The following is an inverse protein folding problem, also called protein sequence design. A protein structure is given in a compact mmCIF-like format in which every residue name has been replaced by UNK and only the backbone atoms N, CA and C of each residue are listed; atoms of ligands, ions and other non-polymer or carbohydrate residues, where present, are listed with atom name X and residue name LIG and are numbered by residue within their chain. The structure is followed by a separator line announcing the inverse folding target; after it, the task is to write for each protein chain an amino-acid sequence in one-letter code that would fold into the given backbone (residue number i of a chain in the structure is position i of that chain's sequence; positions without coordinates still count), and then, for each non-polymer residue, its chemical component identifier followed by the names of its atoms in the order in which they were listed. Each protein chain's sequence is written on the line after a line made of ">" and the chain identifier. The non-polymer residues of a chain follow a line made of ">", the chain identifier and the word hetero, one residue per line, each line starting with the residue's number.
data_IF_763008737272
#
_entry.id   IF_763008737272
#
_cell.length_a   1.000
_cell.length_b   1.000
_cell.length_c   1.000
_cell.angle_alpha   90.00
_cell.angle_beta   90.00
_cell.angle_gamma   90.00
#
_symmetry.space_group_name_H-M   'P 1'
#
loop_
_entity.id
_entity.type
_entity.pdbx_description
1 polymer ?
#
# COMPACT_ATOMS: atom_id res chain seq x y z
N UNK A 1 19.45 -22.95 2.92
CA UNK A 1 20.96 -23.60 3.50
C UNK A 1 20.44 -24.22 4.71
N UNK A 2 19.71 -24.94 4.74
CA UNK A 2 19.72 -25.96 6.27
C UNK A 2 19.81 -27.53 6.05
N UNK A 3 20.13 -28.08 4.97
CA UNK A 3 20.08 -29.53 4.80
C UNK A 3 21.38 -29.70 4.00
N UNK A 4 22.38 -28.49 3.81
CA UNK A 4 23.73 -28.98 3.93
C UNK A 4 24.60 -28.43 5.03
N UNK A 5 23.99 -28.04 6.24
CA UNK A 5 24.64 -27.53 7.23
C UNK A 5 24.04 -29.05 8.42
N UNK A 6 23.49 -29.84 8.22
CA UNK A 6 22.86 -30.60 9.08
C UNK A 6 21.68 -29.93 10.45
N UNK A 7 20.85 -28.95 10.22
CA UNK A 7 20.43 -28.33 11.21
C UNK A 7 21.18 -27.47 11.68
N UNK A 8 22.53 -27.19 11.57
CA UNK A 8 23.34 -26.40 12.36
C UNK A 8 23.27 -25.00 11.84
N UNK A 9 23.35 -24.01 13.00
CA UNK A 9 23.15 -22.84 12.88
C UNK A 9 24.61 -21.85 13.58
N UNK A 10 25.32 -22.03 12.38
CA UNK A 10 27.17 -21.19 12.37
C UNK A 10 26.76 -20.00 12.65
N UNK A 11 27.48 -19.42 13.50
CA UNK A 11 27.73 -17.86 13.67
C UNK A 11 27.83 -17.15 12.48
N UNK A 12 27.59 -15.86 11.99
CA UNK A 12 28.31 -15.29 10.95
C UNK A 12 29.77 -15.62 11.25
N UNK A 13 30.72 -15.23 12.45
CA UNK A 13 31.88 -15.21 12.82
C UNK A 13 32.80 -16.51 12.20
N UNK A 14 31.52 -17.60 12.93
CA UNK A 14 32.38 -19.24 11.87
C UNK A 14 32.41 -19.05 10.87
N UNK A 15 31.57 -18.64 10.14
CA UNK A 15 31.55 -18.73 8.66
C UNK A 15 32.46 -18.09 7.98
N UNK A 16 32.40 -16.29 8.48
CA UNK A 16 33.54 -15.76 8.03
C UNK A 16 35.36 -16.47 8.24
N UNK A 17 35.42 -16.66 9.87
CA UNK A 17 36.62 -17.77 9.60
C UNK A 17 37.07 -19.01 9.37
N UNK A 18 35.78 -19.42 8.55
CA UNK A 18 36.20 -20.26 7.66
C UNK A 18 36.40 -19.85 6.44
N UNK A 19 35.80 -18.94 5.97
CA UNK A 19 36.02 -18.52 4.98
C UNK A 19 37.50 -17.45 4.43
N UNK A 20 38.13 -17.11 5.42
CA UNK A 20 39.35 -16.24 5.47
C UNK A 20 40.28 -17.61 5.98
N UNK A 21 40.29 -18.77 6.27
CA UNK A 21 41.07 -19.30 6.52
C UNK A 21 41.92 -19.97 5.18
N UNK A 22 43.51 -20.08 5.74
CA UNK A 22 43.88 -20.00 4.17
C UNK A 22 44.05 -21.24 3.04
N UNK A 23 44.04 -22.72 4.14
CA UNK A 23 43.50 -23.61 3.04
C UNK A 23 42.30 -23.54 2.86
N UNK A 24 41.13 -22.96 3.33
CA UNK A 24 39.76 -23.15 2.98
C UNK A 24 39.93 -22.00 1.57
N UNK A 25 40.72 -21.01 1.48
CA UNK A 25 40.78 -19.93 0.67
C UNK A 25 41.34 -20.67 -0.96
N UNK A 26 42.42 -21.29 -0.47
CA UNK A 26 42.92 -22.14 -2.07
C UNK A 26 41.49 -22.98 -2.47
N UNK A 27 41.25 -24.23 -1.60
CA UNK A 27 40.01 -24.90 -1.82
C UNK A 27 38.99 -24.27 -2.69
N UNK A 28 38.27 -23.04 -1.99
CA UNK A 28 37.36 -22.33 -2.63
C UNK A 28 37.64 -22.01 -3.99
N UNK A 29 39.01 -21.27 -4.46
CA UNK A 29 39.19 -20.75 -5.53
C UNK A 29 39.46 -21.60 -6.59
N UNK A 30 40.21 -23.05 -6.51
CA UNK A 30 40.17 -24.36 -7.32
C UNK A 30 38.56 -24.80 -7.30
N UNK A 31 38.03 -24.75 -6.39
CA UNK A 31 36.45 -25.36 -6.45
C UNK A 31 35.39 -24.06 -7.32
N UNK A 32 35.54 -23.43 -7.42
CA UNK A 32 35.12 -21.75 -8.30
C UNK A 32 35.50 -22.42 -9.74
N UNK A 33 36.88 -22.35 -9.75
CA UNK A 33 37.25 -22.24 -11.30
C UNK A 33 36.79 -23.88 -11.65
N UNK A 34 36.61 -24.93 -11.16
CA UNK A 34 35.87 -26.25 -11.60
C UNK A 34 34.69 -26.79 -11.46
N UNK A 35 34.12 -25.51 -11.03
CA UNK A 35 32.85 -25.39 -10.94
C UNK A 35 32.07 -24.41 -12.34
N UNK A 36 32.69 -23.26 -12.15
CA UNK A 36 32.61 -22.61 -13.85
C UNK A 36 32.63 -23.48 -15.01
N UNK A 37 33.97 -23.97 -14.62
CA UNK A 37 34.28 -25.17 -16.22
C UNK A 37 32.79 -26.07 -16.26
N UNK A 38 32.34 -26.35 -15.30
CA UNK A 38 31.04 -27.40 -15.30
C UNK A 38 30.16 -26.75 -15.88
N UNK A 39 30.09 -25.27 -15.51
CA UNK A 39 28.49 -24.54 -16.18
C UNK A 39 28.59 -23.92 -17.49
N UNK A 40 30.41 -24.44 -18.09
CA UNK A 40 30.67 -23.58 -19.20
C UNK A 40 30.05 -25.37 -20.38
N UNK A 41 30.85 -26.24 -19.82
CA UNK A 41 30.44 -27.80 -20.17
C UNK A 41 29.08 -28.09 -20.57
N UNK A 42 27.96 -27.56 -19.68
CA UNK A 42 27.04 -27.52 -19.39
C UNK A 42 26.17 -26.51 -20.65
N UNK A 43 26.67 -26.04 -20.88
CA UNK A 43 26.03 -24.51 -21.58
C UNK A 43 25.28 -23.76 -20.98
N UNK A 44 25.06 -23.95 -19.40
CA UNK A 44 24.45 -22.80 -19.16
C UNK A 44 24.95 -21.55 -19.17
N UNK A 45 26.42 -20.94 -19.11
CA UNK A 45 27.04 -20.14 -19.11
C UNK A 45 28.36 -19.69 -20.15
N UNK A 46 28.47 -18.73 -20.72
CA UNK A 46 28.72 -18.42 -21.99
C UNK A 46 30.55 -18.09 -21.87
N UNK A 47 31.28 -18.46 -22.28
CA UNK A 47 32.62 -18.07 -22.29
C UNK A 47 33.17 -16.85 -22.82
N UNK A 48 32.52 -16.61 -24.06
CA UNK A 48 32.76 -15.30 -24.81
C UNK A 48 32.26 -14.26 -24.51
N UNK A 49 31.19 -14.09 -22.77
CA UNK A 49 30.56 -12.80 -23.05
C UNK A 49 31.13 -12.78 -21.44
N UNK A 50 31.38 -11.40 -20.90
CA UNK A 50 31.73 -10.88 -20.55
C UNK A 50 30.51 -9.86 -19.68
N UNK A 51 29.73 -10.59 -18.61
CA UNK A 51 28.83 -10.00 -17.81
C UNK A 51 28.94 -9.27 -16.55
N UNK A 52 29.92 -7.56 -17.05
CA UNK A 52 29.30 -6.85 -16.16
C UNK A 52 28.10 -6.17 -16.03
N UNK A 53 27.50 -7.15 -15.23
CA UNK A 53 25.85 -6.45 -15.01
C UNK A 53 25.79 -5.92 -13.87
N UNK A 54 25.91 -4.28 -13.90
CA UNK A 54 25.81 -3.92 -12.88
C UNK A 54 24.25 -3.93 -12.51
N UNK A 55 23.52 -4.93 -12.79
CA UNK A 55 22.54 -5.20 -11.71
C UNK A 55 22.65 -5.25 -10.25
N UNK A 56 22.56 -4.42 -9.74
CA UNK A 56 22.63 -4.72 -8.32
C UNK A 56 21.37 -5.33 -7.72
N UNK A 57 20.97 -6.30 -7.54
CA UNK A 57 19.56 -7.03 -6.86
C UNK A 57 19.78 -6.46 -5.78
N UNK A 58 19.33 -4.91 -5.41
CA UNK A 58 18.59 -4.99 -3.74
C UNK A 58 17.34 -5.55 -3.65
N UNK A 59 17.47 -6.16 -2.14
CA UNK A 59 16.60 -6.70 -2.03
C UNK A 59 15.70 -5.77 -1.87
N UNK A 60 13.80 -5.46 -2.16
CA UNK A 60 13.34 -4.53 -1.49
C UNK A 60 12.60 -4.81 -0.55
N UNK A 61 13.78 -4.21 0.62
CA UNK A 61 13.67 -4.29 1.90
C UNK A 61 12.90 -3.17 2.83
N UNK A 62 11.62 -2.74 2.12
CA UNK A 62 10.62 -1.73 2.55
C UNK A 62 9.82 -2.08 3.85
N UNK A 63 10.45 -1.62 5.03
CA UNK A 63 10.16 -1.86 6.48
C UNK A 63 8.70 -1.92 6.35
N UNK A 64 7.55 -1.36 5.27
CA UNK A 64 6.30 -1.81 5.62
C UNK A 64 5.53 -2.63 4.71
N UNK A 65 6.21 -3.75 4.20
CA UNK A 65 5.70 -4.24 3.50
C UNK A 65 4.63 -5.21 3.84
N UNK A 66 4.10 -5.20 5.11
CA UNK A 66 2.46 -5.99 5.14
C UNK A 66 1.79 -4.94 5.98
N UNK A 67 0.34 -5.28 5.68
CA UNK A 67 -1.01 -5.06 5.90
C UNK A 67 -1.34 -5.53 7.54
N UNK A 68 -1.96 -4.94 8.22
CA UNK A 68 -2.57 -5.41 9.23
C UNK A 68 -3.91 -5.05 9.25
N UNK A 69 -4.74 -6.67 9.93
CA UNK A 69 -6.25 -6.52 9.89
C UNK A 69 -6.63 -5.34 11.33
N UNK A 70 -6.06 -4.92 12.11
CA UNK A 70 -6.34 -4.21 13.18
C UNK A 70 -6.19 -2.67 12.68
N UNK A 71 -5.09 -2.58 11.98
CA UNK A 71 -4.99 -0.79 11.32
C UNK A 71 -6.13 -0.75 10.35
N UNK A 72 -6.26 -1.91 9.62
CA UNK A 72 -8.13 -1.63 8.48
C UNK A 72 -8.56 -1.23 9.08
N UNK A 73 -9.44 -2.27 10.08
CA UNK A 73 -10.32 -1.86 11.18
C UNK A 73 -10.61 -0.22 11.49
N UNK A 74 -9.45 -0.40 12.11
CA UNK A 74 -9.51 1.30 12.83
C UNK A 74 -9.53 2.15 11.54
N UNK A 75 -8.68 2.25 10.31
CA UNK A 75 -8.58 3.63 9.74
C UNK A 75 -10.24 3.35 8.56
N UNK A 76 -10.95 2.26 8.49
CA UNK A 76 -11.99 2.09 8.33
C UNK A 76 -12.82 2.92 8.92
N UNK A 77 -13.09 2.37 10.30
CA UNK A 77 -13.81 3.50 10.97
C UNK A 77 -13.84 4.99 11.37
N UNK A 78 -12.78 5.07 11.13
CA UNK A 78 -11.87 6.67 11.31
C UNK A 78 -12.68 7.07 9.66
N UNK A 79 -12.81 6.15 8.65
CA UNK A 79 -13.06 7.05 7.30
C UNK A 79 -14.61 7.12 7.64
N UNK A 80 -15.09 6.38 8.11
CA UNK A 80 -16.92 6.34 7.92
C UNK A 80 -17.14 7.58 8.44
N UNK A 81 -16.31 7.88 9.95
CA UNK A 81 -16.50 8.87 11.00
C UNK A 81 -16.41 10.29 9.87
N UNK A 82 -15.42 10.00 9.44
CA UNK A 82 -15.13 11.54 8.59
C UNK A 82 -15.72 11.65 7.21
N UNK A 83 -16.58 10.98 6.67
CA UNK A 83 -17.51 11.10 5.85
C UNK A 83 -18.78 11.54 6.36
N UNK A 84 -18.84 11.11 7.37
CA UNK A 84 -19.71 11.16 7.82
C UNK A 84 -20.20 12.90 8.89
N UNK A 85 -19.10 13.07 9.03
CA UNK A 85 -18.48 14.86 9.54
C UNK A 85 -18.37 15.62 8.41
N UNK A 86 -17.45 15.24 7.37
CA UNK A 86 -18.20 16.10 5.81
C UNK A 86 -19.54 16.19 5.38
N UNK A 87 -20.21 15.10 5.11
CA UNK A 87 -21.63 15.42 4.81
C UNK A 87 -22.54 16.32 5.72
N UNK A 88 -22.13 15.90 7.26
CA UNK A 88 -22.83 16.70 7.77
C UNK A 88 -22.64 18.23 7.78
N UNK A 89 -21.35 18.81 7.77
CA UNK A 89 -20.78 19.75 7.22
C UNK A 89 -21.86 20.48 5.93
N UNK A 90 -21.81 19.50 5.46
CA UNK A 90 -22.66 20.10 3.92
C UNK A 90 -23.78 20.28 3.91
N UNK A 91 -24.33 19.53 4.59
CA UNK A 91 -25.91 19.89 4.82
C UNK A 91 -25.74 21.07 5.38
N UNK A 92 -25.07 21.26 6.68
CA UNK A 92 -25.48 22.97 7.22
C UNK A 92 -24.63 24.19 6.34
N UNK A 93 -23.95 24.06 5.14
CA UNK A 93 -23.31 24.58 4.32
C UNK A 93 -24.32 24.87 3.16
N UNK A 94 -25.47 24.24 3.49
CA UNK A 94 -26.70 23.94 2.26
C UNK A 94 -26.26 23.63 0.91
N UNK A 95 -24.81 22.92 0.36
CA UNK A 95 -24.18 23.01 -0.83
C UNK A 95 -24.91 22.24 -1.40
N UNK A 96 -25.85 21.02 -0.67
CA UNK A 96 -26.83 20.00 -1.12
C UNK A 96 -28.10 19.65 0.25
N UNK A 97 -29.20 20.61 -0.44
CA UNK A 97 -30.33 20.44 0.71
C UNK A 97 -30.86 19.16 0.59
N UNK A 98 -31.47 18.39 -0.53
CA UNK A 98 -31.81 17.56 -0.83
C UNK A 98 -31.74 16.22 -0.73
N UNK A 99 -30.40 15.54 0.05
CA UNK A 99 -30.07 14.52 -0.17
C UNK A 99 -30.95 13.86 1.70
N UNK A 100 -31.64 14.73 2.80
CA UNK A 100 -32.02 13.87 3.44
C UNK A 100 -32.95 13.02 3.75
N UNK A 101 -32.06 11.61 3.67
CA UNK A 101 -32.98 10.79 3.88
C UNK A 101 -31.90 9.78 5.32
N UNK A 102 -32.47 9.41 6.13
CA UNK A 102 -31.71 8.89 7.16
C UNK A 102 -30.50 8.74 7.09
N UNK A 103 -29.75 9.39 8.13
CA UNK A 103 -28.47 9.30 8.00
C UNK A 103 -28.07 7.90 9.01
N UNK A 104 -27.68 6.87 8.41
CA UNK A 104 -27.26 5.83 8.99
C UNK A 104 -25.82 6.06 9.54
N UNK A 105 -25.31 4.90 10.77
CA UNK A 105 -24.19 5.38 11.28
C UNK A 105 -23.12 5.00 10.31
N UNK A 106 -23.39 4.47 9.30
CA UNK A 106 -22.08 4.18 8.19
C UNK A 106 -22.72 4.75 6.46
N UNK A 107 -22.07 5.15 5.99
CA UNK A 107 -22.50 5.54 4.20
C UNK A 107 -22.10 4.44 3.97
N UNK A 108 -23.00 3.78 3.45
CA UNK A 108 -22.83 2.85 2.06
C UNK A 108 -21.97 3.82 0.40
N UNK A 109 -21.52 2.39 -0.08
CA UNK A 109 -20.42 3.00 -1.05
C UNK A 109 -21.55 3.35 -2.35
N UNK A 110 -22.71 2.89 -2.09
CA UNK A 110 -24.13 3.78 -2.99
C UNK A 110 -24.63 5.12 -2.83
N UNK A 111 -24.28 5.00 -1.29
CA UNK A 111 -25.08 6.62 -1.02
C UNK A 111 -24.36 7.38 -1.19
N UNK A 112 -22.29 7.22 -1.26
CA UNK A 112 -21.52 8.12 -1.69
C UNK A 112 -21.50 8.12 -3.13
N UNK A 113 -22.42 7.30 -4.10
CA UNK A 113 -22.28 7.26 -5.78
C UNK A 113 -23.25 8.33 -5.79
N UNK A 114 -24.46 8.25 -4.97
CA UNK A 114 -25.65 9.03 -5.19
C UNK A 114 -25.43 10.69 -5.12
N UNK A 115 -24.39 10.56 -3.81
CA UNK A 115 -23.80 12.38 -3.55
C UNK A 115 -22.68 12.79 -4.62
N UNK A 116 -21.88 11.85 -5.01
CA UNK A 116 -21.62 12.02 -6.33
C UNK A 116 -22.12 12.04 -7.64
N UNK A 117 -23.18 11.87 -7.70
CA UNK A 117 -23.91 12.11 -9.02
C UNK A 117 -24.57 13.82 -8.58
N UNK A 118 -25.13 14.29 -7.53
CA UNK A 118 -25.62 14.90 -7.15
C UNK A 118 -24.89 16.61 -7.24
N UNK A 119 -23.86 16.24 -6.98
CA UNK A 119 -22.26 17.16 -7.20
C UNK A 119 -21.65 17.50 -8.56
N UNK A 120 -21.99 16.44 -9.62
CA UNK A 120 -21.76 16.65 -10.87
C UNK A 120 -22.81 17.22 -11.57
N UNK A 121 -23.78 17.26 -10.98
CA UNK A 121 -25.28 17.77 -11.24
C UNK A 121 -24.88 19.69 -11.03
N UNK A 122 -24.42 19.76 -9.62
CA UNK A 122 -24.45 20.94 -9.72
C UNK A 122 -23.32 21.77 -10.21
N UNK A 123 -21.94 20.75 -10.15
CA UNK A 123 -21.04 20.86 -11.44
C UNK A 123 -21.35 21.64 -12.74
N UNK A 124 -22.19 21.16 -13.09
CA UNK A 124 -22.94 21.49 -14.65
C UNK A 124 -24.03 22.99 -14.73
N UNK A 125 -24.79 22.84 -13.49
CA UNK A 125 -25.49 23.92 -13.73
C UNK A 125 -24.65 25.24 -13.11
N UNK A 126 -23.35 24.98 -12.56
CA UNK A 126 -22.77 26.40 -12.19
C UNK A 126 -21.96 26.61 -13.56
N UNK A 127 -21.73 25.62 -14.28
CA UNK A 127 -21.17 25.84 -15.69
C UNK A 127 -21.54 26.55 -16.61
N UNK A 128 -22.83 26.14 -16.41
CA UNK A 128 -24.15 26.37 -17.52
C UNK A 128 -24.33 28.32 -17.27
N UNK A 129 -24.39 28.54 -15.80
CA UNK A 129 -25.10 29.33 -15.41
C UNK A 129 -23.46 30.78 -15.26
N UNK A 130 -22.53 30.06 -15.59
CA UNK A 130 -20.75 30.97 -15.82
C UNK A 130 -20.91 31.23 -17.46
N UNK A 131 -21.42 30.28 -18.08
CA UNK A 131 -21.48 30.94 -19.54
C UNK A 131 -22.20 32.23 -20.20
N UNK A 132 -23.93 31.70 -18.86
CA UNK A 132 -24.74 32.85 -19.64
C UNK A 132 -24.94 34.49 -18.41
N UNK A 133 -23.98 34.10 -17.61
CA UNK A 133 -23.33 35.67 -17.36
C UNK A 133 -21.93 36.35 -17.62
N UNK A 134 -22.73 37.88 -18.19
CA UNK A 134 -22.11 38.54 -18.63
C UNK A 134 -20.93 39.40 -17.76
N UNK A 135 -21.48 39.64 -16.52
CA UNK A 135 -20.45 40.53 -15.67
C UNK A 135 -19.24 39.81 -15.08
N UNK A 136 -18.11 40.15 -14.84
CA UNK A 136 -16.77 39.65 -14.31
C UNK A 136 -16.84 39.34 -13.03
N UNK A 137 -17.89 40.11 -11.73
CA UNK A 137 -17.34 40.03 -10.53
C UNK A 137 -18.47 38.89 -10.26
N UNK A 138 -19.31 38.83 -11.24
CA UNK A 138 -20.28 37.51 -10.29
C UNK A 138 -19.66 36.24 -10.98
N UNK A 139 -19.16 35.79 -12.07
CA UNK A 139 -18.40 35.00 -12.98
C UNK A 139 -17.41 34.65 -11.68
N UNK A 140 -16.69 35.69 -11.25
CA UNK A 140 -15.85 35.22 -9.87
C UNK A 140 -16.07 34.39 -8.81
N UNK A 141 -17.50 34.98 -8.59
CA UNK A 141 -17.44 34.31 -6.92
C UNK A 141 -18.70 32.80 -7.77
N UNK A 142 -18.49 32.68 -8.52
CA UNK A 142 -19.54 31.44 -9.40
C UNK A 142 -18.60 30.51 -9.47
N UNK A 143 -17.17 30.89 -10.18
CA UNK A 143 -16.17 29.77 -10.08
C UNK A 143 -15.69 29.62 -9.39
N UNK A 144 -15.71 30.45 -7.45
CA UNK A 144 -15.26 29.60 -6.28
C UNK A 144 -16.05 29.00 -6.03
N UNK A 145 -17.36 29.31 -6.50
CA UNK A 145 -18.18 28.30 -5.97
C UNK A 145 -18.46 26.68 -6.57
N UNK A 146 -18.25 26.52 -7.60
CA UNK A 146 -18.08 25.82 -8.67
C UNK A 146 -16.75 25.00 -8.17
N UNK A 147 -15.52 25.39 -7.54
CA UNK A 147 -14.17 25.20 -7.20
C UNK A 147 -14.57 24.44 -5.73
N UNK A 148 -15.76 24.88 -4.91
CA UNK A 148 -16.06 24.52 -4.02
C UNK A 148 -15.98 23.11 -3.97
N UNK A 149 -17.35 23.33 -4.96
CA UNK A 149 -18.00 21.74 -4.97
C UNK A 149 -17.57 21.10 -5.61
N UNK A 150 -16.22 21.46 -6.49
CA UNK A 150 -15.04 20.08 -6.97
C UNK A 150 -14.63 19.35 -6.22
N UNK A 151 -14.15 20.49 -5.46
CA UNK A 151 -13.42 20.44 -4.10
C UNK A 151 -13.88 18.81 -3.49
N UNK A 152 -15.37 19.15 -3.23
CA UNK A 152 -16.23 18.11 -2.53
C UNK A 152 -16.42 16.74 -3.16
N UNK A 153 -16.63 17.03 -4.26
CA UNK A 153 -16.81 15.27 -4.91
C UNK A 153 -15.55 14.88 -4.74
N UNK A 154 -14.01 15.47 -5.12
CA UNK A 154 -12.97 14.71 -5.06
C UNK A 154 -12.68 14.05 -3.91
N UNK A 155 -13.39 14.82 -2.53
CA UNK A 155 -13.18 14.26 -1.15
C UNK A 155 -14.24 13.06 -1.31
N UNK A 156 -15.26 12.72 -1.66
CA UNK A 156 -15.80 11.69 -1.52
C UNK A 156 -15.51 10.63 -2.65
N UNK A 157 -14.79 11.11 -4.01
CA UNK A 157 -14.45 9.73 -4.32
C UNK A 157 -13.33 8.78 -3.72
N UNK A 158 -12.07 9.66 -2.80
CA UNK A 158 -11.15 9.42 -1.90
C UNK A 158 -12.08 8.42 -0.92
N UNK A 159 -12.91 8.87 0.10
CA UNK A 159 -14.00 8.20 0.52
C UNK A 159 -13.97 7.44 -0.12
N UNK A 160 -14.84 6.64 -1.14
CA UNK A 160 -15.34 5.48 -2.02
C UNK A 160 -13.89 4.63 -2.53
N UNK A 161 -12.85 5.12 -2.97
CA UNK A 161 -11.68 4.49 -2.92
C UNK A 161 -11.02 3.76 -1.80
N UNK A 162 -10.93 4.45 -1.16
CA UNK A 162 -10.21 3.81 0.51
C UNK A 162 -10.75 2.41 0.71
N UNK A 163 -12.40 3.13 1.29
CA UNK A 163 -13.25 2.12 1.03
C UNK A 163 -13.79 0.46 0.53
N UNK A 164 -13.46 0.88 -0.64
CA UNK A 164 -13.38 -0.28 -1.88
C UNK A 164 -11.86 -0.93 -1.13
N UNK A 165 -10.68 -0.03 -1.37
CA UNK A 165 -9.55 -0.67 -0.54
C UNK A 165 -9.41 -1.39 0.46
N UNK A 166 -10.13 -1.08 1.25
CA UNK A 166 -9.99 -1.79 2.78
C UNK A 166 -10.88 -2.89 2.68
N UNK A 167 -11.99 -2.88 2.46
CA UNK A 167 -12.87 -3.77 1.76
C UNK A 167 -11.80 -5.46 1.13
N UNK A 168 -11.51 -5.12 -0.26
CA UNK A 168 -10.42 -5.84 -0.78
C UNK A 168 -9.08 -6.20 0.13
N UNK A 169 -8.74 -5.55 1.12
CA UNK A 169 -7.60 -5.74 1.93
C UNK A 169 -7.85 -6.85 2.47
N UNK A 170 -9.63 -6.92 3.51
CA UNK A 170 -10.39 -7.79 4.65
C UNK A 170 -10.56 -9.04 3.85
N UNK A 171 -10.66 -8.80 2.20
CA UNK A 171 -11.67 -10.40 1.41
C UNK A 171 -9.62 -10.65 0.94
N UNK A 172 -8.93 -10.41 0.73
CA UNK A 172 -7.43 -11.11 0.77
C UNK A 172 -6.59 -11.55 1.94
N UNK A 173 -7.28 -11.20 3.14
CA UNK A 173 -6.59 -11.68 4.85
C UNK A 173 -7.62 -12.50 5.25
N UNK A 174 -8.83 -12.40 4.98
CA UNK A 174 -9.40 -13.71 5.27
C UNK A 174 -9.35 -13.81 6.49
N UNK A 175 -9.15 -14.94 7.12
CA UNK A 175 -9.45 -15.03 8.32
C UNK A 175 -7.40 -14.76 8.95
N UNK A 176 -7.15 -14.45 8.12
CA UNK A 176 -5.38 -13.88 8.95
C UNK A 176 -5.71 -12.66 9.70
N UNK A 177 -3.96 -12.08 10.66
CA UNK A 177 -4.27 -10.72 10.89
C UNK A 177 -3.30 -10.12 9.70
N UNK A 178 -2.63 -10.52 8.90
CA UNK A 178 -1.80 -9.75 8.20
C UNK A 178 -1.53 -10.35 7.02
N UNK A 179 -0.84 -9.74 5.97
CA UNK A 179 -0.77 -9.87 4.80
C UNK A 179 0.48 -8.98 4.50
N UNK A 180 1.76 -9.99 3.07
CA UNK A 180 2.11 -8.66 2.44
C UNK A 180 1.71 -8.34 1.53
N UNK A 181 2.38 -6.73 0.99
CA UNK A 181 1.55 -6.30 -0.38
C UNK A 181 2.48 -6.59 -1.38
N UNK A 182 3.31 -7.39 -1.70
CA UNK A 182 4.07 -8.29 -2.90
C UNK A 182 3.88 -10.01 -2.79
N UNK A 183 3.60 -11.00 -1.70
CA UNK A 183 3.09 -12.21 -1.62
C UNK A 183 1.77 -12.05 -0.68
N UNK A 184 0.53 -12.08 -1.10
CA UNK A 184 -1.00 -12.19 -0.41
C UNK A 184 -0.75 -12.96 0.56
N UNK A 185 0.04 -14.57 -0.15
CA UNK A 185 -0.07 -15.47 0.88
C UNK A 185 0.74 -15.53 2.03
N UNK A 186 1.81 -14.43 2.09
CA UNK A 186 3.05 -14.55 3.34
C UNK A 186 2.06 -14.04 4.85
N UNK A 187 2.29 -14.45 5.17
CA UNK A 187 1.89 -13.57 6.83
C UNK A 187 3.28 -13.38 7.68
N UNK A 188 3.05 -12.39 8.34
CA UNK A 188 4.11 -11.41 9.33
C UNK A 188 4.49 -12.49 10.42
N UNK A 189 5.50 -13.32 10.23
CA UNK A 189 6.49 -13.70 11.34
C UNK A 189 7.26 -13.46 12.29
N UNK A 190 6.70 -12.52 13.47
CA UNK A 190 7.06 -12.17 14.32
C UNK A 190 8.26 -13.30 14.81
N UNK A 191 10.15 -12.98 14.08
CA UNK A 191 11.58 -13.24 14.20
C UNK A 191 11.41 -12.86 16.13
N UNK A 192 11.51 -13.96 16.85
CA UNK A 192 11.94 -13.79 18.29
C UNK A 192 13.70 -12.79 18.40
N UNK A 193 13.78 -12.14 17.92
CA UNK A 193 15.25 -11.88 17.99
C UNK A 193 14.85 -10.00 18.62
N UNK A 194 14.99 -10.20 20.19
CA UNK A 194 15.36 -9.53 20.90
C UNK A 194 14.97 -7.42 20.33
N UNK A 195 14.38 -6.92 20.85
CA UNK A 195 14.18 -5.76 21.31
C UNK A 195 13.27 -4.65 19.51
N UNK A 196 12.61 -5.10 19.03
CA UNK A 196 11.84 -3.38 18.52
C UNK A 196 10.23 -3.24 18.34
N UNK A 197 9.91 -3.52 19.94
CA UNK A 197 8.49 -3.50 19.83
C UNK A 197 8.28 -2.19 21.09
N UNK A 198 8.20 -0.75 20.73
CA UNK A 198 7.60 -0.28 22.21
C UNK A 198 6.10 0.36 21.78
N UNK A 199 5.50 -0.52 22.37
CA UNK A 199 3.68 -0.41 21.80
C UNK A 199 2.88 -1.18 21.38
N UNK A 200 3.25 -2.72 21.50
CA UNK A 200 2.18 -3.74 21.47
C UNK A 200 1.94 -4.22 22.86
N UNK A 201 1.15 -3.82 23.95
CA UNK A 201 0.46 -4.64 24.62
C UNK A 201 -0.91 -4.89 24.11
N UNK A 202 -1.15 -6.15 24.30
CA UNK A 202 -2.12 -7.50 24.14
C UNK A 202 -2.00 -7.86 22.87
N UNK A 203 -2.00 -9.14 23.75
CA UNK A 203 -2.01 -10.53 22.56
C UNK A 203 -1.65 -11.39 23.74
N UNK A 204 -2.30 -11.89 25.07
CA UNK A 204 -2.94 -12.65 25.68
C UNK A 204 -3.89 -13.62 24.65
#
# INVERSE_FOLDING_TARGET
>A
MRYLSQEQFPNFRTINRFRVHPIMNDILDHSFVQFRELLVKSGLISDSTLYIDGTKIEADANKYSFVWKKSILKYKDNLDQKALENYQQMVETKILPELIDDLKDELSIEEIERIRQSFEEKEEQLIETIEQTETVEERKLLRKEKSEVHKQKNRFDDFAQRKMSYEEQLVIMGVRNSFSKTDYDATFMRRFTRKYCRRCRLCK
#
